data_IF_362217670721
#
_entry.id   IF_362217670721
#
_cell.length_a   1.000
_cell.length_b   1.000
_cell.length_c   1.000
_cell.angle_alpha   90.00
_cell.angle_beta   90.00
_cell.angle_gamma   90.00
#
_symmetry.space_group_name_H-M   'P 1'
#
loop_
_entity.id
_entity.type
_entity.pdbx_description
1 polymer ?
#
# COMPACT_ATOMS: atom_id res chain seq x y z
N UNK A 1 16.99 0.23 3.66
CA UNK A 1 15.85 -0.34 4.25
C UNK A 1 16.08 -1.18 5.68
N UNK A 2 15.15 -1.24 6.39
CA UNK A 2 15.05 -2.18 7.35
C UNK A 2 13.61 -2.98 7.35
N UNK A 3 14.21 -4.31 7.32
CA UNK A 3 12.19 -5.29 7.60
C UNK A 3 12.37 -5.57 8.98
N UNK A 4 11.50 -5.64 9.29
CA UNK A 4 10.73 -6.52 10.14
C UNK A 4 10.06 -7.59 10.14
N UNK A 5 10.70 -8.66 10.09
CA UNK A 5 9.61 -9.98 10.39
C UNK A 5 8.71 -10.21 11.78
N UNK A 6 7.24 -10.23 11.30
CA UNK A 6 5.94 -10.05 12.25
C UNK A 6 5.91 -11.63 12.41
N UNK A 7 6.03 -12.76 13.06
CA UNK A 7 5.44 -13.93 13.14
C UNK A 7 3.50 -13.90 13.22
N UNK A 8 3.48 -15.11 12.00
CA UNK A 8 2.47 -15.23 11.63
C UNK A 8 2.07 -16.44 10.97
N UNK A 9 1.38 -17.21 10.68
CA UNK A 9 0.97 -18.24 9.68
C UNK A 9 0.83 -18.34 8.39
N UNK A 10 0.00 -17.15 7.98
CA UNK A 10 -0.08 -16.65 6.55
C UNK A 10 -1.12 -17.23 6.28
N UNK A 11 -1.45 -16.75 4.88
CA UNK A 11 -2.50 -17.81 3.85
C UNK A 11 -2.36 -18.91 3.85
N UNK A 12 -1.32 -19.58 3.79
CA UNK A 12 -1.25 -21.18 3.36
C UNK A 12 -1.41 -21.95 4.66
N UNK A 13 -1.38 -21.28 5.80
CA UNK A 13 -1.25 -22.12 7.50
C UNK A 13 -2.70 -21.30 8.22
N UNK A 14 -3.62 -21.19 7.48
CA UNK A 14 -4.89 -20.24 8.30
C UNK A 14 -5.13 -19.02 8.43
N UNK A 15 -3.74 -18.50 8.27
CA UNK A 15 -4.14 -16.98 8.31
C UNK A 15 -4.78 -16.48 9.47
N UNK A 16 -4.21 -16.60 11.24
CA UNK A 16 -4.86 -16.37 11.92
C UNK A 16 -4.74 -14.47 12.43
N UNK A 17 -5.92 -13.88 12.56
CA UNK A 17 -5.37 -12.48 13.19
C UNK A 17 -4.31 -12.50 14.03
N UNK A 18 -3.76 -10.79 13.57
CA UNK A 18 -2.60 -10.22 14.56
C UNK A 18 -3.02 -10.25 16.22
N UNK A 19 -2.52 -10.94 17.24
CA UNK A 19 -3.17 -10.50 18.36
C UNK A 19 -2.53 -8.88 19.01
N UNK A 20 -3.23 -8.81 19.44
CA UNK A 20 -3.20 -7.16 19.88
C UNK A 20 -1.93 -6.79 20.85
N UNK A 21 -1.55 -7.68 21.32
CA UNK A 21 -0.04 -7.62 22.32
C UNK A 21 0.96 -7.29 21.29
N UNK A 22 1.18 -8.61 20.00
CA UNK A 22 1.38 -8.20 18.97
C UNK A 22 1.71 -6.71 18.22
N UNK A 23 0.92 -6.36 17.99
CA UNK A 23 0.67 -5.33 17.08
C UNK A 23 0.65 -4.06 18.11
N UNK A 24 0.88 -4.30 19.75
CA UNK A 24 1.35 -2.95 20.16
C UNK A 24 2.70 -2.46 19.97
N UNK A 25 3.68 -4.28 20.40
CA UNK A 25 4.86 -4.30 20.21
C UNK A 25 5.48 -3.76 19.15
N UNK A 26 4.76 -3.86 17.72
CA UNK A 26 5.54 -3.51 16.32
C UNK A 26 4.75 -1.88 16.10
N UNK A 27 3.64 -1.63 16.57
CA UNK A 27 3.78 -0.43 16.57
C UNK A 27 5.14 0.71 17.29
N UNK A 28 5.41 0.04 18.71
CA UNK A 28 6.36 0.71 19.26
C UNK A 28 7.74 0.27 18.76
N UNK A 29 8.06 -0.70 18.36
CA UNK A 29 9.36 -0.62 17.85
C UNK A 29 9.56 0.13 16.13
N UNK A 30 8.49 0.38 15.72
CA UNK A 30 8.19 1.00 14.29
C UNK A 30 7.93 2.68 14.69
N UNK A 31 7.70 3.22 15.63
CA UNK A 31 8.15 4.77 16.21
C UNK A 31 9.34 5.11 16.50
N UNK A 32 10.18 3.68 17.38
CA UNK A 32 11.48 3.73 17.52
C UNK A 32 12.63 4.31 16.17
N UNK A 33 12.24 3.41 15.31
CA UNK A 33 13.14 3.36 13.84
C UNK A 33 12.87 4.48 13.37
N UNK A 34 11.12 5.13 13.10
CA UNK A 34 10.71 6.17 12.44
C UNK A 34 11.93 7.32 13.30
N UNK A 35 11.59 7.53 14.56
CA UNK A 35 12.57 8.89 14.90
C UNK A 35 13.70 8.91 14.90
N UNK A 36 14.48 8.10 14.99
CA UNK A 36 15.81 7.64 14.41
C UNK A 36 16.36 7.83 13.46
N UNK A 37 15.32 7.20 12.12
CA UNK A 37 15.83 7.60 10.86
C UNK A 37 15.04 8.70 9.62
N UNK A 38 14.37 9.43 10.13
CA UNK A 38 13.31 10.21 9.51
C UNK A 38 12.66 9.79 8.77
N UNK A 39 11.57 8.31 8.61
CA UNK A 39 11.13 7.51 7.73
C UNK A 39 9.65 8.40 7.39
N UNK A 40 9.29 8.61 6.14
CA UNK A 40 8.21 9.51 6.01
C UNK A 40 7.76 8.49 5.45
N UNK A 41 6.44 8.50 6.32
CA UNK A 41 4.85 7.99 6.38
C UNK A 41 4.41 6.84 5.43
N UNK A 42 4.88 7.51 4.17
CA UNK A 42 4.16 6.68 3.20
C UNK A 42 4.95 5.20 2.51
N UNK A 43 6.52 5.54 3.56
CA UNK A 43 7.96 4.91 3.04
C UNK A 43 7.41 3.31 3.87
N UNK A 44 6.48 3.62 4.84
CA UNK A 44 6.11 2.09 5.92
C UNK A 44 5.22 1.35 4.51
N UNK A 45 5.80 -0.07 4.63
CA UNK A 45 5.14 -0.52 3.47
C UNK A 45 5.28 -2.12 3.97
N UNK A 46 4.21 -2.56 3.35
CA UNK A 46 4.36 -4.48 3.39
C UNK A 46 5.63 -5.19 2.69
N UNK A 47 5.50 -6.18 2.83
CA UNK A 47 6.35 -6.55 1.73
C UNK A 47 5.59 -7.11 0.27
N UNK A 48 4.27 -7.43 0.32
CA UNK A 48 3.57 -7.45 -0.76
C UNK A 48 3.24 -6.11 -1.48
N UNK A 49 3.58 -4.83 -1.23
CA UNK A 49 3.99 -3.62 -1.91
C UNK A 49 4.89 -3.26 -2.59
N UNK A 50 6.12 -3.93 -1.70
CA UNK A 50 7.98 -4.26 -2.94
C UNK A 50 7.67 -5.09 -3.34
N UNK A 51 7.28 -6.44 -3.14
CA UNK A 51 7.14 -7.15 -4.34
C UNK A 51 5.88 -8.00 -4.48
N UNK A 52 5.34 -7.28 -5.66
CA UNK A 52 3.68 -7.79 -5.75
C UNK A 52 3.32 -9.16 -6.52
N UNK A 53 4.18 -9.40 -7.22
CA UNK A 53 3.98 -10.39 -7.98
C UNK A 53 4.59 -12.06 -7.35
N UNK A 54 5.36 -11.65 -5.76
CA UNK A 54 5.78 -12.98 -4.95
C UNK A 54 5.49 -12.88 -3.51
N UNK A 55 4.80 -11.79 -3.19
CA UNK A 55 4.21 -11.80 -1.84
C UNK A 55 3.18 -11.41 -1.41
N UNK A 56 2.46 -11.83 -0.31
CA UNK A 56 1.50 -11.77 0.02
C UNK A 56 1.19 -10.80 1.74
N UNK A 57 2.68 -10.76 2.18
CA UNK A 57 2.49 -11.01 3.96
C UNK A 57 2.47 -8.99 3.95
N UNK A 58 2.04 -8.45 4.83
CA UNK A 58 1.88 -9.20 5.97
C UNK A 58 0.32 -9.31 5.74
N UNK A 59 -0.70 -9.15 4.39
CA UNK A 59 -1.91 -9.42 4.04
C UNK A 59 -2.51 -8.56 4.68
N UNK A 60 -3.89 -8.82 4.11
CA UNK A 60 -5.31 -8.35 3.99
C UNK A 60 -5.85 -8.01 5.80
N UNK A 61 -5.34 -8.83 6.62
CA UNK A 61 -5.48 -8.90 7.68
C UNK A 61 -5.09 -8.05 8.82
N UNK A 62 -3.53 -7.58 8.24
CA UNK A 62 -2.81 -6.70 9.41
C UNK A 62 -3.53 -5.68 9.26
N UNK A 63 -3.55 -4.74 10.18
CA UNK A 63 -4.30 -3.56 10.98
C UNK A 63 -3.67 -2.55 10.76
N UNK A 64 -3.31 -2.08 9.11
CA UNK A 64 -2.76 -1.08 9.09
C UNK A 64 -3.48 0.61 9.32
N UNK A 65 -4.62 0.52 9.43
CA UNK A 65 -5.28 1.73 10.07
C UNK A 65 -4.64 1.93 11.62
N UNK A 66 -4.70 0.77 12.17
CA UNK A 66 -4.14 0.52 13.63
C UNK A 66 -2.87 1.46 14.10
N UNK A 67 -1.91 1.05 13.19
CA UNK A 67 -0.50 1.63 12.59
C UNK A 67 -0.31 2.84 12.26
N UNK A 68 -1.13 3.25 11.61
CA UNK A 68 -1.59 4.61 10.83
C UNK A 68 -2.42 5.75 12.25
N UNK A 69 -2.88 5.32 13.31
CA UNK A 69 -3.71 5.80 13.96
C UNK A 69 -2.83 6.11 15.09
N UNK A 70 -1.51 5.17 15.12
CA UNK A 70 0.07 5.52 16.10
C UNK A 70 0.88 6.60 15.91
N UNK A 71 0.34 6.67 14.62
CA UNK A 71 1.72 7.97 13.96
C UNK A 71 3.11 7.24 12.60
N UNK A 72 2.20 5.53 12.76
CA UNK A 72 2.87 4.47 11.58
C UNK A 72 2.51 4.17 10.25
N UNK A 73 3.18 4.95 9.28
CA UNK A 73 2.55 4.30 8.18
C UNK A 73 1.74 5.51 7.58
N UNK A 74 1.56 5.81 6.39
CA UNK A 74 0.25 6.28 5.76
C UNK A 74 -0.93 5.24 5.44
N UNK A 75 -2.47 5.35 5.65
CA UNK A 75 -3.28 5.00 5.26
C UNK A 75 -4.37 6.54 5.80
N UNK A 76 -5.91 5.84 4.71
CA UNK A 76 -7.05 6.80 4.99
C UNK A 76 -7.94 5.66 4.42
N UNK A 77 -8.98 6.03 5.35
CA UNK A 77 -10.25 5.08 5.35
C UNK A 77 -10.88 5.10 4.34
N UNK A 78 -10.62 3.72 3.65
CA UNK A 78 -10.93 3.25 2.20
C UNK A 78 -12.48 3.75 1.77
N UNK A 79 -12.60 4.48 0.54
CA UNK A 79 -14.04 4.66 -0.10
C UNK A 79 -14.94 3.01 0.04
N UNK A 80 -16.09 3.32 0.22
CA UNK A 80 -16.83 1.90 0.25
C UNK A 80 -17.01 1.27 -0.88
N UNK A 81 -17.23 0.15 -1.43
CA UNK A 81 -17.48 -0.73 -2.42
C UNK A 81 -18.66 -0.58 -2.86
N UNK A 82 -18.97 0.11 -4.03
CA UNK A 82 -20.40 0.34 -4.50
C UNK A 82 -20.25 -0.10 -6.42
N UNK A 83 -21.06 -0.76 -6.88
CA UNK A 83 -21.21 -1.26 -7.75
C UNK A 83 -20.46 0.04 -9.52
N UNK A 84 -20.63 -0.35 -10.02
CA UNK A 84 -19.89 0.43 -11.09
C UNK A 84 -18.79 0.42 -12.18
N UNK A 85 -17.89 0.96 -12.54
CA UNK A 85 -17.10 1.13 -13.71
C UNK A 85 -15.62 0.04 -13.19
N UNK A 86 -15.42 -0.47 -13.53
CA UNK A 86 -14.20 -1.52 -13.27
C UNK A 86 -12.61 -1.69 -14.04
N UNK A 87 -11.52 -1.14 -14.04
CA UNK A 87 -10.63 -1.87 -14.86
C UNK A 87 -10.09 -3.23 -14.22
N UNK A 88 -9.56 -3.85 -15.59
CA UNK A 88 -9.40 -5.40 -14.97
C UNK A 88 -8.68 -6.03 -15.77
N UNK A 89 -7.67 -7.38 -15.81
CA UNK A 89 -6.84 -7.94 -16.88
C UNK A 89 -7.70 -7.54 -18.04
N UNK A 90 -7.27 -7.59 -19.58
CA UNK A 90 -8.02 -7.32 -20.48
C UNK A 90 -8.47 -6.30 -20.80
N UNK A 91 -8.51 -4.77 -19.91
CA UNK A 91 -8.62 -3.20 -20.18
C UNK A 91 -7.73 -2.48 -20.61
N UNK A 92 -7.64 -1.63 -21.29
CA UNK A 92 -6.82 -0.79 -21.91
C UNK A 92 -7.15 0.22 -22.32
N UNK A 93 -6.49 1.41 -22.22
CA UNK A 93 -6.72 2.85 -22.69
C UNK A 93 -6.35 3.40 -21.56
N UNK A 94 -6.48 4.93 -21.77
CA UNK A 94 -6.15 6.28 -21.11
C UNK A 94 -6.34 6.36 -19.27
N UNK A 95 -8.11 5.39 -19.19
CA UNK A 95 -7.84 5.14 -17.41
C UNK A 95 -6.82 3.58 -16.71
N UNK A 96 -6.74 3.10 -18.13
CA UNK A 96 -5.71 2.16 -17.06
C UNK A 96 -3.99 2.85 -16.90
N UNK A 97 -3.82 3.45 -17.82
CA UNK A 97 -3.11 4.49 -17.96
C UNK A 97 -2.64 5.48 -16.99
N UNK A 98 -4.06 6.16 -16.23
CA UNK A 98 -3.82 6.90 -15.48
C UNK A 98 -3.80 6.12 -13.98
N UNK A 99 -4.42 4.81 -13.99
CA UNK A 99 -4.18 4.24 -12.94
C UNK A 99 -2.97 3.74 -12.46
N UNK A 100 -2.17 3.25 -13.89
CA UNK A 100 -0.73 2.89 -13.48
C UNK A 100 0.24 4.61 -13.14
N UNK A 101 -0.21 5.50 -13.40
CA UNK A 101 0.41 6.53 -13.06
C UNK A 101 0.26 7.18 -11.46
N UNK A 102 -1.09 6.96 -11.11
CA UNK A 102 -1.46 6.83 -10.03
C UNK A 102 -0.22 5.95 -8.82
N UNK A 103 -0.78 4.93 -9.70
CA UNK A 103 0.30 3.76 -8.35
C UNK A 103 1.58 4.00 -8.45
N UNK A 104 2.39 4.47 -9.73
CA UNK A 104 3.71 4.72 -9.74
C UNK A 104 3.93 5.63 -9.22
N UNK A 105 3.30 7.03 -8.78
CA UNK A 105 3.06 8.44 -7.95
C UNK A 105 3.35 7.72 -6.45
N UNK A 106 2.29 6.71 -6.13
CA UNK A 106 2.67 6.48 -4.85
C UNK A 106 3.52 5.66 -4.47
N UNK A 107 4.26 5.06 -5.22
CA UNK A 107 5.69 4.52 -4.57
C UNK A 107 5.73 2.91 -5.41
N UNK A 108 4.54 2.09 -6.22
CA UNK A 108 4.78 0.82 -6.84
C UNK A 108 5.59 1.01 -8.21
N UNK A 109 6.43 -0.42 -8.27
CA UNK A 109 7.06 -0.66 -9.16
C UNK A 109 6.07 -0.92 -10.65
N UNK A 110 5.96 0.14 -11.23
CA UNK A 110 4.98 -0.22 -12.58
C UNK A 110 5.01 0.96 -13.45
N UNK A 111 4.77 0.46 -14.80
CA UNK A 111 5.30 1.23 -15.93
C UNK A 111 3.51 1.59 -16.46
N UNK A 112 2.98 2.49 -16.77
CA UNK A 112 1.82 3.40 -17.08
C UNK A 112 2.07 3.06 -18.85
N UNK A 113 1.56 1.32 -18.82
CA UNK A 113 1.39 0.69 -20.35
C UNK A 113 0.13 1.17 -21.06
N UNK A 114 -0.55 1.29 -20.30
CA UNK A 114 -2.01 1.75 -20.89
C UNK A 114 -2.70 0.32 -20.96
N UNK A 115 -2.07 -1.14 -20.52
CA UNK A 115 -3.03 -2.15 -20.45
C UNK A 115 -2.61 -2.65 -19.55
N UNK A 116 -3.90 -2.89 -19.05
CA UNK A 116 -4.36 -3.88 -17.62
C UNK A 116 -3.70 -5.04 -17.35
N UNK A 117 -2.30 -5.83 -17.67
CA UNK A 117 -1.71 -7.15 -17.49
C UNK A 117 -1.58 -7.60 -16.37
N UNK A 118 -0.69 -8.57 -16.16
CA UNK A 118 -0.61 -9.74 -14.56
C UNK A 118 -0.06 -8.80 -13.75
N UNK A 119 0.92 -7.65 -14.14
CA UNK A 119 1.50 -6.99 -13.37
C UNK A 119 1.12 -5.81 -12.60
N UNK A 120 -0.20 -5.54 -13.20
CA UNK A 120 -1.09 -4.67 -12.99
C UNK A 120 -1.90 -4.94 -11.62
N UNK A 121 -2.75 -6.14 -12.25
CA UNK A 121 -3.34 -6.58 -11.52
C UNK A 121 -2.61 -7.45 -10.14
N UNK A 122 -1.37 -7.72 -10.03
CA UNK A 122 -0.47 -7.83 -8.86
C UNK A 122 0.19 -6.63 -8.37
N UNK A 123 0.05 -5.14 -9.12
CA UNK A 123 0.46 -4.09 -8.04
C UNK A 123 -1.29 -3.62 -7.38
N UNK A 124 -2.17 -3.92 -8.36
CA UNK A 124 -3.80 -3.48 -7.51
C UNK A 124 -4.09 -4.33 -6.32
N UNK A 125 -3.63 -5.64 -6.48
CA UNK A 125 -3.94 -6.44 -5.77
C UNK A 125 -3.26 -6.24 -4.01
N UNK A 126 -1.72 -6.00 -4.10
CA UNK A 126 -1.21 -5.43 -3.29
C UNK A 126 -1.76 -4.36 -2.63
N UNK A 127 -2.23 -3.07 -3.49
CA UNK A 127 -2.88 -2.11 -3.11
C UNK A 127 -3.66 -2.12 -2.12
N UNK A 128 -5.05 -2.89 -2.61
CA UNK A 128 -5.74 -3.76 -1.95
C UNK A 128 -5.63 -4.19 -0.39
N UNK A 129 -4.86 -5.26 -0.28
CA UNK A 129 -3.94 -5.74 1.16
C UNK A 129 -3.75 -4.81 1.73
N UNK A 130 -2.81 -3.88 1.68
CA UNK A 130 -2.93 -2.64 2.49
C UNK A 130 -3.58 -1.56 2.95
N UNK A 131 -4.25 -1.09 1.81
CA UNK A 131 -5.54 0.51 1.65
C UNK A 131 -6.79 0.13 1.89
N UNK A 132 -7.28 -1.15 1.22
CA UNK A 132 -8.49 -1.29 0.57
C UNK A 132 -9.26 -2.91 1.43
N UNK A 133 -8.83 -3.58 2.29
CA UNK A 133 -8.78 -4.56 2.51
C UNK A 133 -10.06 -5.92 2.37
N UNK A 134 -11.27 -4.84 2.44
CA UNK A 134 -12.68 -5.88 2.23
C UNK A 134 -12.93 -6.68 1.14
N UNK A 135 -12.22 -6.22 0.00
CA UNK A 135 -12.29 -7.09 -0.79
C UNK A 135 -10.88 -7.01 -1.60
N UNK A 136 -9.95 -8.24 -1.61
CA UNK A 136 -8.67 -8.22 -2.40
C UNK A 136 -8.98 -9.10 -3.44
N UNK A 137 -9.18 -8.71 -4.63
CA UNK A 137 -9.30 -9.54 -5.86
C UNK A 137 -8.20 -8.78 -7.14
N UNK A 138 -7.84 -7.45 -7.06
CA UNK A 138 -7.21 -7.38 -8.55
C UNK A 138 -7.98 -6.52 -8.96
N UNK A 139 -8.87 -6.29 -9.03
CA UNK A 139 -9.85 -5.36 -9.78
C UNK A 139 -9.83 -4.18 -8.98
N UNK A 140 -9.98 -3.17 -10.50
CA UNK A 140 -9.78 -1.44 -9.94
C UNK A 140 -10.79 -1.19 -10.16
N UNK A 141 -12.00 -1.19 -9.26
CA UNK A 141 -13.49 -0.25 -9.11
C UNK A 141 -13.16 0.73 -8.04
N UNK A 142 -14.39 1.17 -8.45
CA UNK A 142 -14.71 2.61 -8.10
C UNK A 142 -13.75 2.58 -6.26
N UNK A 143 -14.13 1.97 -5.61
CA UNK A 143 -13.56 2.23 -4.20
C UNK A 143 -11.81 2.11 -4.39
N UNK A 144 -11.20 1.50 -5.12
CA UNK A 144 -10.13 0.73 -4.97
C UNK A 144 -9.72 2.49 -5.69
N UNK A 145 -9.61 3.10 -7.15
CA UNK A 145 -9.58 4.36 -7.65
C UNK A 145 -9.67 5.45 -6.76
N UNK A 146 -11.09 5.98 -6.04
CA UNK A 146 -10.69 6.74 -5.34
C UNK A 146 -10.24 7.00 -4.02
N UNK A 147 -10.16 5.39 -3.32
CA UNK A 147 -8.82 5.40 -2.10
C UNK A 147 -7.38 5.74 -2.58
N UNK A 148 -6.90 5.03 -3.45
CA UNK A 148 -5.95 5.83 -4.11
C UNK A 148 -5.57 7.11 -4.21
N UNK A 149 -6.40 7.95 -4.85
CA UNK A 149 -6.63 9.49 -5.21
C UNK A 149 -6.35 10.05 -3.54
N UNK A 150 -7.68 9.93 -3.22
CA UNK A 150 -7.39 10.28 -1.92
C UNK A 150 -5.94 10.08 -0.71
N UNK A 151 -5.49 8.93 -0.39
CA UNK A 151 -4.02 8.52 -0.66
C UNK A 151 -3.20 9.98 -1.02
N UNK A 152 -2.94 9.81 -2.52
CA UNK A 152 -2.51 10.92 -3.34
C UNK A 152 -2.54 12.40 -2.81
N UNK A 153 -3.05 12.74 -2.23
CA UNK A 153 -4.04 13.80 -1.89
C UNK A 153 -3.58 14.49 -0.70
N UNK A 154 -3.13 13.22 0.16
CA UNK A 154 -3.01 13.35 1.04
C UNK A 154 -1.58 12.87 1.75
N UNK A 155 -0.82 12.76 0.87
CA UNK A 155 0.48 12.49 0.90
C UNK A 155 1.22 13.62 1.57
N UNK A 156 2.30 13.73 2.23
CA UNK A 156 3.04 14.66 2.78
C UNK A 156 4.06 15.27 1.55
N UNK A 157 4.26 16.25 1.66
CA UNK A 157 4.81 17.29 0.68
C UNK A 157 6.26 16.41 0.94
N UNK A 158 6.53 16.18 -0.20
CA UNK A 158 8.42 15.65 -0.42
C UNK A 158 9.29 16.70 0.05
N UNK A 159 9.96 16.21 1.30
CA UNK A 159 10.64 17.77 2.32
C UNK A 159 11.74 17.50 0.80
N UNK A 160 11.92 18.73 0.44
CA UNK A 160 12.60 19.10 -0.56
C UNK A 160 14.07 19.38 -0.35
N UNK A 161 14.99 18.20 -1.03
CA UNK A 161 16.04 18.26 -0.55
C UNK A 161 17.35 19.36 -0.44
N UNK A 162 17.89 20.14 0.28
CA UNK A 162 18.24 20.85 0.81
C UNK A 162 19.32 20.88 -0.37
N UNK A 163 19.04 21.81 -1.16
CA UNK A 163 20.06 22.28 -2.45
C UNK A 163 21.87 22.39 -2.13
N UNK A 164 22.75 21.54 -2.16
CA UNK A 164 23.85 21.34 -1.95
C UNK A 164 24.53 22.70 -2.50
N UNK A 165 24.89 24.05 -1.82
CA UNK A 165 25.62 24.84 -1.73
C UNK A 165 26.68 24.84 -2.07
N UNK A 166 27.32 24.48 -3.40
CA UNK A 166 28.62 24.35 -3.91
C UNK A 166 29.54 25.85 -3.46
N UNK A 167 30.21 25.58 -2.56
CA UNK A 167 31.73 26.24 -1.78
C UNK A 167 32.66 25.20 -2.28
#
# INVERSE_FOLDING_TARGET
SIGIEIVNRGHDWGYPDFPLRQIAAVIALCRGIILRRDIPPHRVVGHSDVAPARKKDPGEKFPWHSLADSGVGHWVRPVPIVPGEILKTGSEGDDVRALQQSLAQYGYGIKASGTFDKTTAEVVTAFQRHFRPERVDGVADQSTLKTLQILLENMPAQASAPSRRSG
#
